data_IF_778055878150
#
_entry.id   IF_778055878150
#
_cell.length_a   1.000
_cell.length_b   1.000
_cell.length_c   1.000
_cell.angle_alpha   90.00
_cell.angle_beta   90.00
_cell.angle_gamma   90.00
#
_symmetry.space_group_name_H-M   'P 1'
#
loop_
_entity.id
_entity.type
_entity.pdbx_description
1 polymer ?
#
# COMPACT_ATOMS: atom_id res chain seq x y z
N UNK A 1 -3.85 0.42 -16.75
CA UNK A 1 -4.50 -0.02 -15.44
C UNK A 1 -2.55 -0.11 -14.73
N UNK A 2 -2.03 -0.55 -15.02
CA UNK A 2 -0.16 0.39 -14.14
C UNK A 2 -0.05 1.33 -14.33
N UNK A 3 -0.09 2.45 -15.25
CA UNK A 3 0.06 3.29 -15.29
C UNK A 3 -0.90 4.69 -14.20
N UNK A 4 -2.26 3.95 -14.28
CA UNK A 4 -3.44 4.36 -13.09
C UNK A 4 -2.81 4.05 -11.52
N UNK A 5 -2.37 2.76 -11.47
CA UNK A 5 -1.67 2.35 -10.20
C UNK A 5 -0.45 3.29 -9.69
N UNK A 6 0.36 3.24 -10.98
CA UNK A 6 1.37 4.62 -10.25
C UNK A 6 1.07 5.93 -9.85
N UNK A 7 -0.38 6.39 -9.99
CA UNK A 7 -0.84 7.60 -9.60
C UNK A 7 -1.84 7.48 -8.56
N UNK A 8 -2.43 6.62 -8.63
CA UNK A 8 -3.51 6.14 -7.15
C UNK A 8 -2.50 5.67 -5.76
N UNK A 9 -1.65 4.94 -6.52
CA UNK A 9 -1.14 3.91 -5.07
C UNK A 9 -0.13 4.68 -4.55
N UNK A 10 0.66 5.77 -4.72
CA UNK A 10 1.24 6.65 -4.18
C UNK A 10 0.40 7.65 -3.36
N UNK A 11 -0.24 7.94 -4.04
CA UNK A 11 -1.18 9.61 -3.84
C UNK A 11 -2.58 8.24 -2.29
N UNK A 12 -2.82 7.46 -2.33
CA UNK A 12 -3.93 6.48 -1.32
C UNK A 12 -2.66 6.44 -0.09
N UNK A 13 -2.01 5.73 -0.51
CA UNK A 13 -1.28 4.77 -0.13
C UNK A 13 -0.27 5.89 1.29
N UNK A 14 0.07 6.79 0.50
CA UNK A 14 1.15 7.81 1.79
C UNK A 14 0.09 8.78 2.51
N UNK A 15 -0.95 9.28 1.92
CA UNK A 15 -2.40 9.69 2.73
C UNK A 15 -2.98 8.80 3.84
N UNK A 16 -3.00 7.93 3.53
CA UNK A 16 -3.40 6.83 4.82
C UNK A 16 -1.99 6.51 5.55
N UNK A 17 -1.20 7.20 5.43
CA UNK A 17 -0.40 6.42 6.33
C UNK A 17 -0.13 7.98 7.59
N UNK A 18 -0.27 9.17 6.71
CA UNK A 18 -0.28 10.22 7.47
C UNK A 18 -1.46 10.87 7.97
N UNK A 19 -2.63 10.31 7.40
CA UNK A 19 -3.75 10.17 8.22
C UNK A 19 -3.39 9.32 10.07
N UNK A 20 -2.82 8.94 10.24
CA UNK A 20 -2.26 8.35 11.06
C UNK A 20 -2.14 9.66 12.48
N UNK A 21 -1.85 10.60 12.23
CA UNK A 21 -1.14 12.16 12.83
C UNK A 21 -2.91 11.97 13.49
N UNK A 22 -3.85 12.35 12.33
CA UNK A 22 -4.96 12.82 13.32
C UNK A 22 -5.68 11.62 14.28
N UNK A 23 -5.55 10.43 14.92
CA UNK A 23 -5.56 9.99 15.84
C UNK A 23 -5.22 9.63 16.95
N UNK A 24 -3.81 10.71 16.99
CA UNK A 24 -3.13 11.33 18.47
C UNK A 24 -3.82 12.44 18.88
N UNK A 25 -3.50 13.84 17.46
CA UNK A 25 -3.53 14.63 17.94
C UNK A 25 -4.90 15.01 17.24
N UNK A 26 -6.16 14.90 17.47
CA UNK A 26 -7.66 15.46 17.43
C UNK A 26 -7.93 16.78 17.28
N UNK A 27 -6.77 17.94 16.98
CA UNK A 27 -7.15 19.11 16.84
C UNK A 27 -6.48 19.62 15.51
N UNK A 28 -5.50 18.30 14.87
CA UNK A 28 -4.93 19.19 13.68
C UNK A 28 -6.24 19.66 12.97
N UNK A 29 -5.94 20.48 12.10
CA UNK A 29 -6.91 20.51 10.51
C UNK A 29 -6.66 19.76 9.41
N UNK A 30 -7.22 18.77 8.43
CA UNK A 30 -7.12 18.24 7.30
C UNK A 30 -6.65 18.69 6.62
N UNK A 31 -5.93 19.92 6.57
CA UNK A 31 -5.11 20.99 5.57
C UNK A 31 -3.66 20.26 6.54
N UNK A 32 -3.00 19.75 7.41
CA UNK A 32 -2.06 19.12 7.72
C UNK A 32 -1.46 17.87 7.45
N UNK A 33 -2.16 17.16 7.23
CA UNK A 33 -2.43 15.79 6.96
C UNK A 33 -1.81 15.72 5.20
N UNK A 34 -2.75 16.74 4.89
CA UNK A 34 -2.69 16.86 3.28
C UNK A 34 -1.35 17.28 2.35
N UNK A 35 -1.16 18.38 3.45
CA UNK A 35 0.34 19.03 3.71
C UNK A 35 1.43 18.35 3.53
N UNK A 36 1.62 17.17 4.66
CA UNK A 36 2.49 16.24 5.06
C UNK A 36 2.49 15.38 3.60
N UNK A 37 1.43 14.38 3.47
CA UNK A 37 1.08 13.56 2.22
C UNK A 37 2.10 14.41 1.03
N UNK A 38 1.90 15.64 0.56
CA UNK A 38 2.10 16.73 -0.70
C UNK A 38 3.70 16.35 -0.59
N UNK A 39 4.55 16.74 0.75
CA UNK A 39 5.30 16.83 0.72
C UNK A 39 6.62 15.66 0.81
N UNK A 40 5.91 14.90 1.31
CA UNK A 40 6.36 13.37 1.08
C UNK A 40 6.53 12.78 -0.16
N UNK A 41 5.10 12.98 -0.92
CA UNK A 41 5.40 12.98 -2.56
C UNK A 41 6.33 13.69 -3.22
N UNK A 42 6.51 15.08 -3.06
CA UNK A 42 7.17 16.23 -3.81
C UNK A 42 8.62 15.32 -3.50
N UNK A 43 9.08 15.07 -2.38
CA UNK A 43 10.33 14.08 -1.78
C UNK A 43 10.56 12.85 -2.54
N UNK A 44 9.52 11.91 -2.68
CA UNK A 44 9.53 11.05 -3.21
C UNK A 44 9.70 11.29 -4.51
N UNK A 45 9.08 11.52 -5.58
CA UNK A 45 9.09 12.04 -7.06
C UNK A 45 10.79 12.90 -7.05
N UNK A 46 10.88 14.12 -6.21
CA UNK A 46 12.57 14.63 -6.60
C UNK A 46 13.41 13.38 -5.91
N UNK A 47 13.61 12.44 -4.98
CA UNK A 47 14.31 11.69 -5.09
C UNK A 47 14.70 10.62 -6.37
N UNK A 48 13.44 10.25 -7.11
CA UNK A 48 13.81 9.33 -8.09
C UNK A 48 15.04 8.99 -8.72
N UNK A 49 15.36 10.69 -9.08
CA UNK A 49 16.81 10.57 -10.21
C UNK A 49 17.87 9.49 -9.33
N UNK A 50 18.24 9.79 -8.10
CA UNK A 50 19.29 8.97 -7.22
C UNK A 50 19.25 7.44 -7.97
N UNK A 51 18.06 6.94 -8.02
CA UNK A 51 18.06 5.67 -8.61
C UNK A 51 17.58 4.63 -7.88
N UNK A 52 16.95 3.72 -7.80
CA UNK A 52 16.68 2.28 -6.99
C UNK A 52 17.35 1.52 -6.82
N UNK A 53 19.00 1.72 -7.68
CA UNK A 53 20.20 0.79 -7.22
C UNK A 53 20.93 1.45 -5.79
N UNK A 54 20.53 2.41 -5.37
CA UNK A 54 21.41 2.76 -3.66
C UNK A 54 20.53 2.79 -2.47
N UNK A 55 19.22 2.37 -2.72
CA UNK A 55 18.72 2.34 -1.79
C UNK A 55 17.76 0.76 -1.66
N UNK A 56 17.54 0.02 -2.98
CA UNK A 56 16.88 -0.88 -2.96
C UNK A 56 16.86 -1.49 -1.71
N UNK A 57 18.19 -2.14 -1.66
CA UNK A 57 18.64 -2.69 -0.01
C UNK A 57 17.96 -2.70 0.74
N UNK A 58 17.40 -1.29 1.31
CA UNK A 58 16.50 -0.80 2.20
C UNK A 58 15.41 -1.34 2.32
N UNK A 59 14.85 -1.34 1.05
CA UNK A 59 13.05 -1.55 0.94
C UNK A 59 13.20 -3.00 1.32
N UNK A 60 13.62 -3.90 1.61
CA UNK A 60 13.20 -5.84 2.12
C UNK A 60 12.97 -5.55 3.70
N UNK A 61 14.47 -4.80 3.81
CA UNK A 61 13.91 -4.90 6.24
C UNK A 61 13.22 -3.98 6.22
N UNK A 62 12.61 -2.75 5.41
CA UNK A 62 11.34 -1.80 6.06
C UNK A 62 10.57 -3.05 6.02
N UNK A 63 10.00 -3.40 4.60
CA UNK A 63 8.79 -3.96 4.74
C UNK A 63 8.73 -5.46 5.30
N UNK A 64 9.90 -6.08 5.40
CA UNK A 64 9.57 -7.10 6.96
C UNK A 64 9.27 -6.52 8.37
N UNK A 65 10.05 -5.33 8.27
CA UNK A 65 9.77 -4.73 9.61
C UNK A 65 8.27 -4.17 9.77
N UNK A 66 7.68 -4.08 8.86
CA UNK A 66 6.43 -3.63 8.42
C UNK A 66 5.53 -4.51 8.47
N UNK A 67 5.66 -5.59 8.05
CA UNK A 67 4.59 -7.27 8.35
C UNK A 67 4.86 -7.56 9.37
N UNK A 68 6.09 -7.32 9.85
CA UNK A 68 6.01 -8.10 11.20
C UNK A 68 5.78 -7.31 12.18
N UNK A 69 5.64 -5.68 12.02
CA UNK A 69 4.42 -5.33 12.98
C UNK A 69 3.21 -5.38 13.14
N UNK A 70 2.82 -5.33 11.63
CA UNK A 70 0.90 -5.36 11.74
C UNK A 70 0.22 -6.87 11.88
N UNK A 71 1.60 -7.73 12.33
CA UNK A 71 1.16 -8.73 12.14
C UNK A 71 1.08 -8.81 13.92
N UNK A 72 2.34 -8.80 14.96
CA UNK A 72 2.30 -8.54 16.10
C UNK A 72 1.35 -7.47 16.48
N UNK A 73 0.63 -6.56 15.81
CA UNK A 73 -0.71 -5.65 16.50
C UNK A 73 -1.73 -6.60 16.38
N UNK A 74 -1.76 -7.45 15.11
CA UNK A 74 -2.82 -8.30 14.59
C UNK A 74 -3.44 -8.91 15.65
N UNK A 75 -1.86 -10.06 15.82
CA UNK A 75 -2.45 -11.17 17.49
C UNK A 75 -2.55 -10.29 18.33
N UNK A 76 -2.34 -9.60 18.78
CA UNK A 76 -2.40 -8.80 20.04
C UNK A 76 -4.44 -8.37 20.16
N UNK A 77 -4.46 -7.97 19.02
CA UNK A 77 -6.13 -7.11 18.46
C UNK A 77 -6.64 -8.71 18.92
N UNK A 78 -6.36 -9.72 18.15
CA UNK A 78 -7.47 -11.22 18.38
C UNK A 78 -7.25 -11.13 19.65
N UNK A 79 -6.14 -11.36 20.69
CA UNK A 79 -5.86 -12.25 21.84
C UNK A 79 -6.97 -11.27 22.70
N UNK A 80 -6.49 -9.56 22.34
CA UNK A 80 -7.64 -9.04 23.38
C UNK A 80 -8.63 -8.38 23.28
N UNK A 81 -8.79 -8.24 22.28
CA UNK A 81 -10.90 -7.81 21.63
C UNK A 81 -11.59 -8.59 21.34
N UNK A 82 -11.35 -10.22 20.66
CA UNK A 82 -12.25 -11.05 19.92
C UNK A 82 -11.27 -11.97 19.82
N UNK A 83 -11.16 -12.93 20.59
CA UNK A 83 -10.06 -14.61 19.97
C UNK A 83 -11.33 -15.33 19.17
N UNK A 84 -12.86 -14.82 19.30
CA UNK A 84 -13.66 -16.02 18.03
C UNK A 84 -13.52 -15.69 16.70
N UNK A 85 -12.85 -14.34 16.56
CA UNK A 85 -13.02 -13.65 15.35
C UNK A 85 -11.37 -14.65 14.61
N UNK A 86 -11.36 -15.67 15.01
CA UNK A 86 -10.40 -16.69 14.21
C UNK A 86 -11.51 -17.76 13.58
N UNK A 87 -12.24 -17.90 13.76
CA UNK A 87 -13.78 -18.47 13.43
C UNK A 87 -14.48 -18.15 11.89
N UNK A 88 -13.49 -16.80 11.92
CA UNK A 88 -14.76 -16.10 10.64
C UNK A 88 -13.47 -16.94 9.19
N UNK A 89 -12.66 -18.03 9.57
CA UNK A 89 -11.51 -18.18 8.50
C UNK A 89 -12.66 -19.25 7.52
N UNK A 90 -13.65 -19.31 8.34
CA UNK A 90 -14.61 -20.91 8.24
C UNK A 90 -15.46 -20.32 6.96
N UNK A 91 -15.67 -20.90 5.93
CA UNK A 91 -16.55 -20.50 4.92
C UNK A 91 -17.94 -20.40 4.97
N UNK A 92 -18.38 -21.28 6.16
CA UNK A 92 -19.94 -20.85 7.00
C UNK A 92 -20.10 -19.61 7.17
N UNK A 93 -19.27 -18.64 7.67
CA UNK A 93 -19.72 -17.11 8.06
C UNK A 93 -19.62 -16.25 6.71
N UNK A 94 -19.42 -16.58 5.89
CA UNK A 94 -19.15 -15.77 4.19
C UNK A 94 -20.78 -16.18 3.73
N UNK A 95 -21.31 -17.55 3.96
CA UNK A 95 -22.72 -17.86 3.72
C UNK A 95 -23.68 -17.22 4.25
N UNK A 96 -23.49 -17.65 5.64
CA UNK A 96 -24.55 -16.85 6.77
C UNK A 96 -24.67 -15.56 6.41
N UNK A 97 -23.55 -14.68 6.17
CA UNK A 97 -23.14 -12.93 5.43
C UNK A 97 -24.00 -12.68 4.51
N UNK A 98 -24.21 -13.58 3.55
CA UNK A 98 -25.02 -13.74 2.03
C UNK A 98 -26.21 -14.05 2.16
N UNK A 99 -27.22 -14.84 3.41
CA UNK A 99 -28.25 -15.35 3.69
C UNK A 99 -28.35 -14.00 4.68
N UNK A 100 -28.19 -13.53 5.32
CA UNK A 100 -28.61 -12.34 6.13
C UNK A 100 -28.89 -11.09 5.46
N UNK A 101 -27.77 -10.72 4.59
CA UNK A 101 -27.67 -8.82 4.33
C UNK A 101 -28.03 -9.07 2.87
N UNK A 102 -28.18 -10.64 2.03
CA UNK A 102 -28.96 -10.33 0.65
C UNK A 102 -28.21 -9.65 -0.37
N UNK A 103 -28.49 -8.51 -0.80
CA UNK A 103 -28.24 -7.40 -1.93
C UNK A 103 -27.52 -6.82 -1.41
N UNK A 104 -27.44 -6.41 -0.49
CA UNK A 104 -26.18 -5.69 0.41
C UNK A 104 -24.74 -6.36 0.30
N UNK A 105 -24.96 -7.28 1.42
CA UNK A 105 -23.83 -7.72 1.27
C UNK A 105 -23.47 -8.46 -0.28
N UNK A 106 -23.95 -8.67 -1.09
CA UNK A 106 -23.33 -8.22 -2.38
C UNK A 106 -22.52 -7.21 -3.25
N UNK A 107 -23.26 -6.29 -2.61
CA UNK A 107 -22.66 -4.88 -3.00
C UNK A 107 -20.90 -4.98 -2.07
N UNK A 108 -21.18 -5.14 -1.12
CA UNK A 108 -20.04 -5.18 -0.42
C UNK A 108 -19.02 -5.86 -0.56
N UNK A 109 -19.14 -7.19 -1.70
CA UNK A 109 -17.78 -7.68 -1.64
C UNK A 109 -17.01 -6.77 -3.19
N UNK A 110 -17.47 -5.75 -3.20
CA UNK A 110 -16.83 -4.68 -4.13
C UNK A 110 -15.77 -3.99 -4.00
N UNK A 111 -16.12 -3.71 -1.67
CA UNK A 111 -15.05 -2.89 -1.39
C UNK A 111 -14.09 -4.07 -1.30
N UNK A 112 -14.18 -5.41 -0.97
CA UNK A 112 -13.10 -6.75 -0.76
C UNK A 112 -12.06 -6.88 -1.83
N UNK A 113 -13.21 -6.69 -3.10
CA UNK A 113 -12.27 -6.54 -4.25
C UNK A 113 -11.06 -5.71 -4.57
N UNK A 114 -10.95 -3.95 -3.65
CA UNK A 114 -10.37 -3.03 -3.72
C UNK A 114 -9.20 -3.56 -2.75
N UNK A 115 -9.10 -4.55 -1.75
CA UNK A 115 -7.71 -4.98 -1.14
C UNK A 115 -6.98 -5.90 -2.27
N UNK A 116 -7.20 -6.32 -3.13
CA UNK A 116 -6.73 -7.60 -4.05
C UNK A 116 -5.90 -6.67 -4.98
N UNK A 117 -6.02 -5.20 -5.24
CA UNK A 117 -5.18 -4.04 -5.92
C UNK A 117 -3.78 -3.92 -5.16
N UNK A 118 -2.80 -4.66 -6.43
CA UNK A 118 -1.31 -5.35 -6.49
C UNK A 118 -0.89 -6.38 -6.70
N UNK A 119 -1.84 -7.12 -6.92
CA UNK A 119 -2.03 -8.99 -7.30
C UNK A 119 -1.39 -8.48 -9.39
N UNK A 120 -1.88 -7.30 -9.86
CA UNK A 120 -1.44 -7.31 -10.85
C UNK A 120 0.11 -7.03 -10.92
N UNK A 121 0.65 -6.14 -10.11
CA UNK A 121 2.38 -5.53 -10.10
C UNK A 121 3.06 -6.77 -9.92
N UNK A 122 2.60 -7.73 -8.95
CA UNK A 122 3.16 -9.03 -8.63
C UNK A 122 3.41 -9.75 -9.80
N UNK A 123 2.13 -9.69 -10.69
CA UNK A 123 2.12 -10.31 -12.00
C UNK A 123 2.77 -9.79 -13.01
N UNK A 124 2.73 -8.42 -13.40
CA UNK A 124 4.29 -8.14 -13.94
C UNK A 124 5.49 -8.54 -13.41
N UNK A 125 5.97 -8.57 -12.29
CA UNK A 125 7.02 -9.10 -11.68
C UNK A 125 7.21 -10.49 -11.95
N UNK A 126 6.47 -11.27 -12.77
CA UNK A 126 6.93 -12.33 -12.84
C UNK A 126 8.44 -11.88 -14.48
N UNK A 127 8.04 -11.31 -15.14
CA UNK A 127 9.08 -10.91 -16.13
C UNK A 127 10.62 -10.85 -15.55
N UNK A 128 10.87 -10.32 -14.25
CA UNK A 128 11.82 -10.18 -13.27
C UNK A 128 12.14 -11.30 -12.62
N UNK A 129 11.25 -11.88 -11.69
CA UNK A 129 11.61 -13.09 -10.71
C UNK A 129 11.05 -14.11 -11.10
N UNK A 130 11.70 -14.92 -9.88
CA UNK A 130 11.10 -16.46 -10.43
C UNK A 130 9.17 -17.00 -10.00
N UNK A 131 8.63 -17.40 -10.20
CA UNK A 131 7.22 -17.86 -9.93
C UNK A 131 8.08 -18.68 -8.53
N UNK A 132 8.51 -19.30 -8.21
CA UNK A 132 8.93 -20.09 -7.36
C UNK A 132 9.13 -18.90 -5.94
N UNK A 133 9.94 -18.35 -6.40
CA UNK A 133 10.15 -17.17 -5.55
C UNK A 133 9.43 -16.49 -4.78
N UNK A 134 8.55 -16.07 -6.03
CA UNK A 134 7.49 -14.80 -5.65
C UNK A 134 6.25 -15.74 -4.73
N UNK A 135 6.11 -17.43 -4.93
CA UNK A 135 4.93 -18.08 -4.73
C UNK A 135 5.43 -18.01 -2.95
N UNK A 136 6.64 -18.80 -2.86
CA UNK A 136 7.36 -18.76 -1.07
C UNK A 136 7.03 -17.41 -0.51
N UNK A 137 7.64 -16.38 -1.37
CA UNK A 137 7.75 -15.27 -0.17
C UNK A 137 6.03 -14.35 -0.06
N UNK A 138 5.25 -14.74 -0.65
CA UNK A 138 3.70 -14.27 -0.99
C UNK A 138 2.78 -15.84 0.35
N UNK A 139 3.10 -16.79 0.10
CA UNK A 139 2.93 -17.87 0.49
C UNK A 139 2.97 -17.97 2.16
N UNK A 140 4.10 -17.91 2.58
CA UNK A 140 5.08 -17.99 4.03
C UNK A 140 4.72 -16.78 4.60
N UNK A 141 5.12 -15.40 4.07
CA UNK A 141 5.07 -14.39 4.91
C UNK A 141 3.99 -13.25 4.75
N UNK A 142 4.19 -12.71 3.21
CA UNK A 142 2.89 -12.05 2.77
C UNK A 142 1.56 -12.33 3.66
N UNK A 143 0.94 -13.25 3.21
CA UNK A 143 -0.24 -13.99 3.40
C UNK A 143 -0.58 -14.02 4.87
N UNK A 144 -0.08 -14.71 5.71
CA UNK A 144 0.06 -14.98 6.95
C UNK A 144 -0.64 -13.44 7.88
N UNK A 145 0.26 -12.34 7.26
CA UNK A 145 0.63 -11.15 8.13
C UNK A 145 -0.66 -10.36 7.69
N UNK A 146 -1.05 -10.42 6.25
CA UNK A 146 -2.50 -9.90 5.70
C UNK A 146 -3.46 -10.24 6.68
N UNK A 147 -3.45 -11.69 6.73
CA UNK A 147 -4.88 -12.38 7.49
C UNK A 147 -5.15 -12.08 8.99
N UNK A 148 -3.54 -12.19 9.76
CA UNK A 148 -3.49 -11.24 11.05
C UNK A 148 -4.09 -10.27 11.02
N UNK A 149 -3.40 -9.04 10.27
CA UNK A 149 -3.73 -7.78 10.20
C UNK A 149 -4.97 -7.78 10.05
N UNK A 150 -5.73 -7.92 9.21
CA UNK A 150 -7.02 -8.21 8.85
C UNK A 150 -8.30 -8.77 10.22
N UNK A 151 -8.05 -9.71 10.58
CA UNK A 151 -8.16 -10.44 11.35
C UNK A 151 -8.36 -9.77 13.16
N UNK A 152 -7.00 -9.48 12.80
CA UNK A 152 -6.99 -8.17 14.31
C UNK A 152 -7.61 -7.12 14.42
N UNK A 153 -8.04 -6.56 13.13
CA UNK A 153 -8.66 -5.02 13.17
C UNK A 153 -9.98 -5.32 13.06
N UNK A 154 -10.73 -6.68 12.53
CA UNK A 154 -12.43 -7.29 12.56
C UNK A 154 -12.18 -7.23 14.50
N UNK A 155 -11.35 -8.09 14.88
CA UNK A 155 -11.38 -8.26 16.14
C UNK A 155 -11.45 -6.85 17.11
N UNK A 156 -11.11 -5.88 17.17
CA UNK A 156 -11.36 -4.00 17.14
C UNK A 156 -12.32 -3.94 17.24
N UNK A 157 -12.98 -3.66 15.85
CA UNK A 157 -14.38 -3.06 15.32
C UNK A 157 -15.16 -3.64 16.09
N UNK A 158 -15.04 -5.27 16.13
CA UNK A 158 -16.14 -5.92 17.22
C UNK A 158 -16.65 -5.34 18.27
N UNK A 159 -16.06 -4.39 19.07
CA UNK A 159 -16.11 -3.52 20.19
C UNK A 159 -16.11 -1.99 19.90
N UNK A 160 -15.53 -1.70 18.81
CA UNK A 160 -15.91 0.04 18.87
C UNK A 160 -16.01 -0.03 17.13
N UNK A 161 -17.35 -0.23 16.94
CA UNK A 161 -18.03 0.17 15.69
C UNK A 161 -17.97 1.63 15.23
N UNK A 162 -18.14 2.84 15.82
CA UNK A 162 -17.97 4.06 15.19
C UNK A 162 -16.54 4.56 14.77
N UNK A 163 -15.65 3.38 14.77
CA UNK A 163 -14.39 3.80 14.38
C UNK A 163 -13.91 3.51 13.04
N UNK A 164 -14.64 3.17 12.07
CA UNK A 164 -14.15 2.41 11.36
C UNK A 164 -13.21 3.27 9.89
N UNK A 165 -12.73 4.43 10.31
CA UNK A 165 -12.29 5.21 9.20
C UNK A 165 -10.83 5.65 9.65
N UNK A 166 -10.89 4.95 11.10
CA UNK A 166 -9.40 5.58 11.82
C UNK A 166 -8.95 4.05 12.25
N UNK A 167 -9.87 2.73 12.56
CA UNK A 167 -9.77 1.64 12.90
C UNK A 167 -8.26 0.99 12.90
N UNK A 168 -7.46 1.44 11.61
CA UNK A 168 -5.97 0.40 11.72
C UNK A 168 -5.03 1.65 12.65
N UNK A 169 -5.08 2.35 12.98
CA UNK A 169 -4.47 3.63 14.10
C UNK A 169 -4.87 3.63 15.44
N UNK A 170 -6.05 3.04 15.56
CA UNK A 170 -6.68 3.27 17.25
C UNK A 170 -6.44 1.78 17.73
N UNK A 171 -6.51 0.82 16.73
CA UNK A 171 -6.30 -0.21 17.29
C UNK A 171 -5.00 -1.24 17.64
N UNK A 172 -3.80 0.19 17.14
CA UNK A 172 -2.87 0.58 18.27
C UNK A 172 -2.45 0.46 19.29
N UNK A 173 -1.41 -0.28 20.38
CA UNK A 173 -1.89 0.03 21.70
C UNK A 173 -0.92 1.42 21.72
N UNK A 174 -0.99 2.20 22.74
CA UNK A 174 -0.84 3.17 22.70
C UNK A 174 0.92 3.70 22.74
N UNK A 175 1.58 2.98 23.59
CA UNK A 175 3.09 2.57 23.45
C UNK A 175 3.98 2.42 22.28
N UNK A 176 2.92 1.58 21.09
CA UNK A 176 4.07 1.19 20.40
C UNK A 176 3.68 2.07 19.02
N UNK A 177 2.41 3.09 18.93
CA UNK A 177 1.96 3.62 17.73
C UNK A 177 2.87 4.95 17.28
N UNK A 178 3.98 4.92 17.67
CA UNK A 178 5.01 6.24 16.72
C UNK A 178 5.84 5.42 16.22
N UNK A 179 6.73 4.08 16.46
CA UNK A 179 7.06 3.20 15.96
C UNK A 179 6.60 2.74 14.61
N UNK A 180 5.17 2.28 14.74
CA UNK A 180 4.21 2.03 14.19
C UNK A 180 3.55 2.53 12.06
N UNK A 181 3.46 4.24 13.52
CA UNK A 181 3.61 5.06 12.54
C UNK A 181 4.78 5.59 11.51
N UNK A 182 5.91 5.17 12.23
CA UNK A 182 7.45 5.75 11.33
C UNK A 182 7.65 4.33 10.18
N UNK A 183 7.11 3.39 10.83
CA UNK A 183 7.01 2.29 9.99
C UNK A 183 6.63 2.00 8.99
N UNK A 184 5.16 2.68 9.41
CA UNK A 184 3.98 2.53 8.29
C UNK A 184 4.21 3.63 6.60
N UNK A 185 4.79 4.98 7.39
CA UNK A 185 5.17 5.63 6.81
C UNK A 185 6.49 5.54 5.52
N UNK A 186 7.26 5.19 6.28
CA UNK A 186 8.37 4.02 5.26
C UNK A 186 8.03 3.27 4.30
N UNK A 187 6.93 2.25 5.04
CA UNK A 187 6.54 0.80 3.88
C UNK A 187 5.82 1.56 2.95
N UNK A 188 4.97 2.77 3.04
CA UNK A 188 4.54 3.47 2.01
C UNK A 188 5.07 4.03 1.09
N UNK A 189 6.28 4.42 1.18
CA UNK A 189 7.18 5.25 0.77
C UNK A 189 7.79 4.37 -0.54
N UNK A 190 7.97 3.21 0.46
CA UNK A 190 8.44 1.75 -0.25
C UNK A 190 8.08 1.40 -1.47
N UNK A 191 6.21 1.19 -0.55
CA UNK A 191 5.42 0.69 -2.16
C UNK A 191 5.06 1.41 -2.92
N UNK A 192 5.14 2.81 -2.88
CA UNK A 192 5.12 4.20 -4.28
C UNK A 192 6.20 4.05 -5.11
N UNK A 193 7.58 3.69 -4.45
CA UNK A 193 8.58 3.51 -5.26
C UNK A 193 9.00 2.02 -6.37
N UNK A 194 7.99 1.27 -5.78
CA UNK A 194 7.82 -0.08 -6.50
C UNK A 194 6.86 0.26 -7.68
N UNK A 195 6.05 0.69 -7.46
CA UNK A 195 4.78 1.00 -8.65
C UNK A 195 5.48 2.38 -9.65
N UNK A 196 5.76 2.90 -9.14
CA UNK A 196 6.43 3.98 -9.74
C UNK A 196 7.97 3.66 -10.68
N UNK A 197 8.15 2.29 -10.48
CA UNK A 197 9.53 1.98 -11.58
C UNK A 197 8.86 1.00 -11.49
N UNK A 198 8.03 0.27 -11.73
CA UNK A 198 7.07 -0.55 -12.65
C UNK A 198 6.20 0.21 -13.47
N UNK A 199 5.86 1.66 -13.29
CA UNK A 199 4.96 2.01 -14.94
C UNK A 199 6.32 2.94 -15.71
N UNK A 200 7.73 3.07 -15.53
CA UNK A 200 8.73 3.50 -15.96
C UNK A 200 8.99 2.12 -16.75
N UNK A 201 9.03 1.03 -16.24
CA UNK A 201 9.19 -0.31 -16.67
C UNK A 201 8.34 -0.62 -18.13
N UNK A 202 6.87 -0.25 -17.93
CA UNK A 202 5.77 -0.90 -18.74
C UNK A 202 6.03 0.67 -19.90
N UNK A 203 6.25 1.71 -19.69
CA UNK A 203 6.42 2.92 -20.68
C UNK A 203 7.69 2.15 -21.90
N UNK A 204 8.20 1.44 -21.10
CA UNK A 204 10.13 1.27 -22.17
C UNK A 204 9.37 0.12 -23.00
N UNK A 205 8.64 -0.62 -22.04
CA UNK A 205 8.25 -2.03 -23.18
C UNK A 205 7.00 -1.50 -24.54
N UNK A 206 6.06 -0.10 -23.93
CA UNK A 206 4.87 0.28 -24.65
C UNK A 206 6.13 1.14 -25.87
N UNK A 207 7.15 1.58 -25.97
CA UNK A 207 7.91 2.02 -26.61
C UNK A 207 8.60 1.21 -27.10
N UNK A 208 9.30 0.28 -26.98
CA UNK A 208 9.67 -0.94 -27.84
C UNK A 208 8.96 -1.32 -28.70
N UNK A 209 7.49 -1.41 -28.51
CA UNK A 209 6.29 -1.72 -29.58
C UNK A 209 6.01 -0.54 -30.27
N UNK A 210 6.38 0.54 -30.28
CA UNK A 210 6.05 1.55 -30.89
C UNK A 210 4.25 2.11 -30.96
N UNK A 211 3.98 1.65 -29.40
CA UNK A 211 2.62 2.26 -28.98
C UNK A 211 2.61 3.30 -27.76
N UNK A 212 3.93 4.00 -27.64
CA UNK A 212 4.43 5.16 -27.25
C UNK A 212 5.41 6.14 -27.74
N UNK A 213 4.79 7.56 -28.00
CA UNK A 213 5.93 8.50 -28.15
C UNK A 213 7.32 8.78 -27.36
N UNK A 214 8.47 9.04 -28.22
CA UNK A 214 9.65 8.71 -28.08
C UNK A 214 9.68 9.63 -26.65
N UNK A 215 9.71 9.14 -25.64
CA UNK A 215 10.42 9.52 -24.34
C UNK A 215 11.91 9.24 -24.07
N UNK A 216 12.75 10.24 -23.53
CA UNK A 216 14.08 9.87 -23.06
C UNK A 216 14.81 9.21 -21.81
N UNK A 217 14.74 7.69 -22.47
CA UNK A 217 15.00 6.60 -21.34
C UNK A 217 16.47 6.97 -20.79
N UNK A 218 16.77 7.22 -19.43
CA UNK A 218 18.23 7.41 -18.59
C UNK A 218 18.05 6.10 -18.11
N UNK A 219 18.90 4.82 -18.54
CA UNK A 219 19.10 3.43 -17.91
C UNK A 219 19.98 4.12 -16.93
N UNK A 220 19.42 3.91 -15.67
CA UNK A 220 20.07 4.12 -14.23
C UNK A 220 21.24 3.35 -13.97
N UNK A 221 21.35 2.07 -14.34
CA UNK A 221 22.20 0.74 -14.23
C UNK A 221 22.51 0.49 -15.56
N UNK A 222 23.95 0.45 -16.15
CA UNK A 222 24.49 -0.64 -16.79
C UNK A 222 24.31 -2.09 -17.03
N UNK A 223 24.14 -2.53 -15.70
CA UNK A 223 24.05 -3.96 -15.12
C UNK A 223 22.65 -4.77 -15.17
N UNK A 224 21.67 -3.61 -14.92
CA UNK A 224 19.95 -4.17 -14.82
C UNK A 224 19.91 -3.15 -15.56
N UNK A 225 18.71 -4.54 -16.21
CA UNK A 225 17.92 -3.89 -17.39
C UNK A 225 16.48 -3.81 -17.16
N UNK A 226 16.75 -3.60 -16.00
CA UNK A 226 15.09 -2.90 -15.15
C UNK A 226 15.18 -2.17 -14.50
N UNK A 227 16.13 -1.11 -14.89
CA UNK A 227 16.40 -0.04 -13.88
C UNK A 227 16.52 1.44 -14.74
N UNK A 228 15.05 1.59 -15.29
CA UNK A 228 14.74 2.82 -15.95
C UNK A 228 13.41 3.81 -15.49
N UNK A 229 14.95 5.22 -15.97
CA UNK A 229 14.54 6.50 -15.21
C UNK A 229 14.05 7.39 -16.63
N UNK A 230 12.85 7.64 -16.14
CA UNK A 230 12.37 8.63 -17.52
C UNK A 230 11.63 9.76 -17.04
N UNK A 231 12.07 11.10 -16.65
CA UNK A 231 12.15 12.12 -16.15
C UNK A 231 10.35 13.24 -16.42
N UNK A 232 10.29 12.82 -17.97
CA UNK A 232 8.75 13.53 -18.12
C UNK A 232 8.08 12.80 -17.53
N UNK A 233 7.77 11.35 -17.55
CA UNK A 233 6.67 10.73 -16.52
C UNK A 233 6.92 10.93 -15.39
N UNK A 234 8.02 10.93 -14.43
CA UNK A 234 8.20 11.42 -13.50
C UNK A 234 7.42 12.23 -13.07
N UNK A 235 7.70 13.21 -13.77
CA UNK A 235 7.28 14.87 -13.08
C UNK A 235 5.20 15.00 -13.74
N UNK A 236 5.06 13.97 -14.62
CA UNK A 236 3.68 13.82 -14.59
C UNK A 236 2.99 13.25 -13.74
N UNK A 237 3.85 12.15 -13.34
CA UNK A 237 2.76 11.36 -11.92
C UNK A 237 3.18 12.00 -11.13
N UNK A 238 4.03 12.82 -10.49
CA UNK A 238 4.19 13.81 -9.54
C UNK A 238 3.26 14.99 -9.56
N UNK A 239 2.60 15.62 -10.33
CA UNK A 239 1.44 16.46 -10.76
C UNK A 239 -0.04 15.50 -10.46
N UNK A 240 -0.01 14.60 -11.21
CA UNK A 240 -1.12 13.73 -11.19
C UNK A 240 -1.46 13.16 -9.46
N UNK A 241 -0.26 12.98 -8.82
CA UNK A 241 -0.30 12.51 -7.56
C UNK A 241 -0.38 13.46 -6.71
N UNK A 242 -0.49 14.82 -6.92
CA UNK A 242 -0.67 16.24 -6.39
C UNK A 242 -2.20 16.72 -6.50
N UNK A 243 -2.31 16.46 -7.39
CA UNK A 243 -4.17 16.73 -8.01
C UNK A 243 -4.65 15.93 -7.42
N UNK A 244 -4.83 14.47 -7.67
CA UNK A 244 -5.66 13.41 -6.24
C UNK A 244 -5.55 13.56 -5.27
N UNK A 245 -4.50 13.85 -4.64
CA UNK A 245 -4.59 14.56 -3.11
C UNK A 245 -5.22 15.54 -2.80
N UNK A 246 -5.05 17.18 -3.66
CA UNK A 246 -5.58 18.11 -3.16
C UNK A 246 -7.11 17.73 -3.70
N UNK A 247 -7.61 17.10 -4.83
CA UNK A 247 -9.17 16.60 -4.57
C UNK A 247 -9.62 16.29 -3.45
N UNK A 248 -8.90 15.12 -3.02
CA UNK A 248 -9.57 14.84 -1.43
C UNK A 248 -9.69 15.77 -0.73
N UNK A 249 -9.17 17.06 -0.45
CA UNK A 249 -9.59 17.88 0.27
C UNK A 249 -10.72 18.88 -0.24
N UNK A 250 -11.84 18.57 -1.05
CA UNK A 250 -12.79 18.94 -1.13
C UNK A 250 -14.19 18.74 -0.79
#
# INVERSE_FOLDING_TARGET
MVIADGILTPSMSVLSAVYGIKTKAGGLHENYAILITCMILVGLFALQHIGTQRVGFLFTPIILVWLLSISGVGIYNIIHWNPRVVSALSPYYVYKLFKLTGKDGWTSLGGIVLCITGAEAMFADLGHFSQLSIRIAFTTIIYPSLILAYMGEAAYLSKHKEDLQRSFYRAIPEVVFWPVFIIATLATVVASQAVISATFSIISQCRALNCFPRVKIIHTSNQVHGQIYIPEVNWMLMVFCLLVVSQLSL
#
